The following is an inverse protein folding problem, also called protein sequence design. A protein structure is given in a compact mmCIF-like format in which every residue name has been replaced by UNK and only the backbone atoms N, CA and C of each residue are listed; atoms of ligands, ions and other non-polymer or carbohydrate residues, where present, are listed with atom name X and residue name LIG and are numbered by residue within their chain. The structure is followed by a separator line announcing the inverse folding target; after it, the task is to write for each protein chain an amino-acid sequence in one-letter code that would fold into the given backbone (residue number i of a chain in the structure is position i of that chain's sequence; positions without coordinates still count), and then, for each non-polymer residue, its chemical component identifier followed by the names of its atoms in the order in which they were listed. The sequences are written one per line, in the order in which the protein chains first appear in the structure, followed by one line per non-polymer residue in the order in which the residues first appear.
data_IF_040711881509
#
_entry.id   IF_040711881509
#
_cell.length_a   1.000
_cell.length_b   1.000
_cell.length_c   1.000
_cell.angle_alpha   90.00
_cell.angle_beta   90.00
_cell.angle_gamma   90.00
#
_symmetry.space_group_name_H-M   'P 1'
#
loop_
_entity.id
_entity.type
_entity.pdbx_description
1 polymer ?
#
# COMPACT_ATOMS: atom_id res chain seq x y z
N UNK A 1 37.81 7.62 -13.54
CA UNK A 1 36.91 7.95 -13.71
C UNK A 1 35.62 6.86 -13.67
N UNK A 2 36.05 5.21 -13.27
CA UNK A 2 34.94 4.40 -13.01
C UNK A 2 34.64 3.98 -11.62
N UNK A 3 35.83 4.53 -10.70
CA UNK A 3 34.78 4.15 -9.58
C UNK A 3 34.11 5.08 -8.87
N UNK A 4 33.59 6.58 -9.66
CA UNK A 4 32.44 7.48 -9.04
C UNK A 4 31.21 7.14 -10.03
N UNK A 5 30.81 6.34 -11.02
CA UNK A 5 29.97 6.11 -11.45
C UNK A 5 29.04 4.19 -10.95
N UNK A 6 30.36 3.66 -10.27
CA UNK A 6 30.07 2.58 -10.18
C UNK A 6 29.45 2.71 -8.26
N UNK A 7 29.88 3.76 -7.58
CA UNK A 7 29.33 4.17 -6.30
C UNK A 7 28.16 4.89 -6.18
N UNK A 8 27.64 5.95 -7.19
CA UNK A 8 26.54 6.42 -7.62
C UNK A 8 25.33 5.37 -7.54
N UNK A 9 25.70 4.29 -8.77
CA UNK A 9 24.89 3.31 -8.73
C UNK A 9 24.08 2.25 -7.58
N UNK A 10 25.28 2.03 -6.87
CA UNK A 10 25.18 1.06 -5.67
C UNK A 10 23.81 2.19 -4.76
N UNK A 11 24.64 3.55 -4.71
CA UNK A 11 23.58 4.51 -3.40
C UNK A 11 22.18 4.22 -4.27
N UNK A 12 21.88 4.39 -5.51
CA UNK A 12 20.52 4.27 -6.04
C UNK A 12 19.84 2.92 -5.97
N UNK A 13 20.64 1.91 -6.28
CA UNK A 13 19.91 0.35 -6.15
C UNK A 13 19.66 0.57 -4.62
N UNK A 14 19.99 1.24 -3.45
CA UNK A 14 20.28 0.89 -1.73
C UNK A 14 19.26 1.97 -1.54
N UNK A 15 18.94 2.89 -2.26
CA UNK A 15 17.80 3.53 -1.84
C UNK A 15 16.46 3.20 -2.40
N UNK A 16 16.46 2.38 -4.18
CA UNK A 16 14.92 2.18 -4.50
C UNK A 16 14.98 1.01 -3.55
N UNK A 17 16.02 0.22 -3.02
CA UNK A 17 15.92 -1.08 -2.02
C UNK A 17 15.22 -0.68 -0.54
N UNK A 18 15.41 0.12 0.28
CA UNK A 18 14.88 1.00 1.12
C UNK A 18 13.41 1.44 0.72
N UNK A 19 13.16 2.01 -0.29
CA UNK A 19 12.11 2.54 -0.71
C UNK A 19 11.07 1.65 -1.03
N UNK A 20 11.02 0.45 -1.77
CA UNK A 20 10.26 -0.80 -1.73
C UNK A 20 9.98 -1.71 -0.75
N UNK A 21 11.15 -1.65 0.43
CA UNK A 21 10.88 -2.46 1.77
C UNK A 21 9.35 -1.12 2.61
N UNK A 22 10.16 0.48 2.46
CA UNK A 22 9.22 1.02 3.12
C UNK A 22 7.97 0.83 2.43
N UNK A 23 7.54 0.86 1.29
CA UNK A 23 5.69 0.52 0.55
C UNK A 23 5.53 -1.26 1.20
N UNK A 24 6.33 -1.77 0.97
CA UNK A 24 5.91 -3.39 1.59
C UNK A 24 5.56 -3.02 3.16
N UNK A 25 6.33 -2.83 3.97
CA UNK A 25 5.82 -2.25 5.44
C UNK A 25 4.58 -1.43 5.55
N UNK A 26 4.26 -0.32 4.86
CA UNK A 26 3.00 0.52 5.09
C UNK A 26 1.55 -0.47 4.36
N UNK A 27 1.77 -1.21 3.51
CA UNK A 27 0.74 -2.39 3.25
C UNK A 27 0.35 -3.26 4.14
N UNK A 28 1.55 -3.73 4.52
CA UNK A 28 1.48 -4.95 5.87
C UNK A 28 1.52 -4.42 7.24
N UNK A 29 1.35 -3.27 7.64
CA UNK A 29 1.09 -2.51 8.82
C UNK A 29 -0.40 -2.39 8.55
N UNK A 30 -1.27 -1.98 7.64
CA UNK A 30 -2.58 -1.51 7.44
C UNK A 30 -3.02 -2.69 6.98
N UNK A 31 -2.78 -3.74 7.19
CA UNK A 31 -3.49 -5.38 6.31
C UNK A 31 -4.71 -5.14 6.59
N UNK A 32 -5.10 -5.19 7.76
CA UNK A 32 -6.74 -5.38 7.61
C UNK A 32 -7.45 -4.19 7.18
N UNK A 33 -7.03 -2.78 6.96
CA UNK A 33 -7.53 -1.74 6.14
C UNK A 33 -7.97 -2.52 4.51
N UNK A 34 -6.50 -2.94 4.25
CA UNK A 34 -6.02 -2.85 2.68
C UNK A 34 -7.42 -4.40 2.87
N UNK A 35 -7.48 -5.41 3.34
CA UNK A 35 -8.67 -6.60 3.17
C UNK A 35 -9.66 -5.93 3.09
N UNK A 36 -10.07 -5.42 3.78
CA UNK A 36 -11.51 -4.86 3.24
C UNK A 36 -11.54 -3.82 2.39
N UNK A 37 -10.74 -2.95 1.63
CA UNK A 37 -10.62 -2.29 0.66
C UNK A 37 -10.92 -3.05 -0.77
N UNK A 38 -9.88 -4.35 -0.79
CA UNK A 38 -9.99 -5.45 -1.63
C UNK A 38 -11.28 -6.02 -1.76
N UNK A 39 -11.74 -6.66 -1.07
CA UNK A 39 -13.34 -6.89 -0.92
C UNK A 39 -14.32 -6.44 -1.59
N UNK A 40 -14.45 -4.49 -1.11
CA UNK A 40 -14.79 -3.94 -2.00
C UNK A 40 -14.84 -3.92 -3.09
N UNK A 41 -13.40 -3.99 -3.83
CA UNK A 41 -13.17 -3.28 -5.16
C UNK A 41 -13.15 -4.53 -5.99
N UNK A 42 -13.00 -5.78 -5.38
CA UNK A 42 -12.69 -6.83 -6.43
C UNK A 42 -13.06 -8.07 -5.43
N UNK A 43 -14.18 -9.07 -6.55
CA UNK A 43 -14.87 -10.24 -6.20
C UNK A 43 -15.10 -11.36 -7.26
N UNK A 44 -14.40 -12.79 -6.92
CA UNK A 44 -14.30 -13.54 -8.03
C UNK A 44 -13.39 -12.76 -9.16
N UNK A 45 -12.40 -12.63 -9.04
CA UNK A 45 -11.72 -11.91 -10.02
C UNK A 45 -11.70 -10.90 -11.07
N UNK A 46 -13.25 -9.87 -10.41
CA UNK A 46 -14.20 -9.28 -11.40
C UNK A 46 -14.00 -7.76 -10.51
N UNK A 47 -14.00 -6.88 -10.92
CA UNK A 47 -13.94 -5.38 -10.38
C UNK A 47 -15.30 -5.14 -10.21
N UNK A 48 -15.64 -5.47 -8.87
CA UNK A 48 -17.27 -4.73 -8.46
C UNK A 48 -17.44 -3.04 -8.04
N UNK A 49 -16.15 -2.20 -7.15
CA UNK A 49 -16.59 -1.52 -7.15
C UNK A 49 -15.42 -0.03 -7.57
N UNK A 50 -15.91 1.10 -7.61
CA UNK A 50 -14.48 1.70 -8.68
C UNK A 50 -14.84 2.96 -7.77
N UNK A 51 -16.15 3.31 -6.76
CA UNK A 51 -16.43 4.60 -6.01
C UNK A 51 -15.54 4.50 -4.92
N UNK A 52 -14.95 5.75 -4.68
CA UNK A 52 -14.44 5.69 -3.74
C UNK A 52 -14.87 5.56 -1.98
N UNK A 53 -16.11 6.52 -2.28
CA UNK A 53 -16.60 6.71 -0.91
C UNK A 53 -17.59 5.19 -0.76
N UNK A 54 -17.79 4.52 -1.84
CA UNK A 54 -18.14 3.01 -1.01
C UNK A 54 -17.44 2.07 -0.71
N UNK A 55 -16.30 2.08 -1.60
CA UNK A 55 -15.14 1.56 -1.01
C UNK A 55 -14.67 1.57 0.20
N UNK A 56 -14.65 2.68 0.75
CA UNK A 56 -13.88 3.06 2.23
C UNK A 56 -15.11 3.20 3.82
N UNK A 57 -16.65 3.35 2.79
CA UNK A 57 -17.55 3.41 3.67
C UNK A 57 -17.40 2.29 4.87
N UNK A 58 -17.21 0.95 4.73
CA UNK A 58 -17.17 -0.24 5.52
C UNK A 58 -15.92 0.59 6.68
N UNK A 59 -15.05 1.00 6.19
CA UNK A 59 -14.04 1.57 7.14
C UNK A 59 -13.88 2.80 7.70
N UNK A 60 -14.77 4.04 7.38
CA UNK A 60 -15.47 4.71 8.09
C UNK A 60 -16.13 4.44 9.05
N UNK A 61 -17.07 3.41 8.84
CA UNK A 61 -18.23 2.72 10.25
C UNK A 61 -17.00 2.13 11.26
N UNK A 62 -16.51 1.20 11.04
CA UNK A 62 -15.48 0.20 11.92
C UNK A 62 -15.04 1.50 12.57
N UNK A 63 -13.89 2.81 12.16
CA UNK A 63 -13.11 3.76 12.95
C UNK A 63 -14.20 4.11 14.00
N UNK A 64 -15.27 4.55 13.24
CA UNK A 64 -16.17 5.56 14.40
C UNK A 64 -16.39 4.68 15.54
N UNK A 65 -16.57 2.80 15.31
CA UNK A 65 -16.57 2.07 16.50
C UNK A 65 -15.70 1.99 17.51
N UNK A 66 -14.54 2.01 16.85
CA UNK A 66 -13.21 2.12 17.30
C UNK A 66 -12.76 3.66 18.74
N UNK A 67 -13.58 4.25 18.31
CA UNK A 67 -13.32 5.82 18.41
C UNK A 67 -14.44 6.21 19.65
N UNK A 68 -15.36 5.43 19.96
CA UNK A 68 -16.73 5.18 21.45
C UNK A 68 -16.41 4.11 22.52
#
# INVERSE_FOLDING_TARGET
LIEGEVGSRLEEETNVGFSLTRRLNQIMFHLDSVHIILDEMIQNGHIVETNKNRILAPLTAINKMADG
#
